data_IF_135711754266
#
_entry.id   IF_135711754266
#
_cell.length_a   1.000
_cell.length_b   1.000
_cell.length_c   1.000
_cell.angle_alpha   90.00
_cell.angle_beta   90.00
_cell.angle_gamma   90.00
#
_symmetry.space_group_name_H-M   'P 1'
#
loop_
_entity.id
_entity.type
_entity.pdbx_description
1 polymer ?
#
# COMPACT_ATOMS: atom_id res chain seq x y z
N UNK A 1 13.55 -37.12 95.78
CA UNK A 1 14.96 -37.53 94.63
C UNK A 1 14.88 -36.32 93.42
N UNK A 2 15.93 -35.78 92.78
CA UNK A 2 17.39 -36.37 92.32
C UNK A 2 17.74 -35.48 91.07
N UNK A 3 18.26 -34.45 91.31
CA UNK A 3 19.44 -34.19 90.44
C UNK A 3 18.77 -33.35 89.15
N UNK A 4 19.21 -32.51 88.37
CA UNK A 4 20.89 -32.20 87.98
C UNK A 4 20.39 -30.77 87.41
N UNK A 5 21.81 -29.39 87.59
CA UNK A 5 22.70 -28.97 87.12
C UNK A 5 22.43 -28.42 85.61
N UNK A 6 22.77 -27.56 84.69
CA UNK A 6 24.16 -26.93 85.09
C UNK A 6 24.12 -26.14 84.00
N UNK A 7 24.75 -24.84 84.38
CA UNK A 7 25.06 -23.71 83.14
C UNK A 7 24.68 -23.20 82.41
N UNK A 8 24.75 -21.84 82.04
CA UNK A 8 24.31 -20.83 81.13
C UNK A 8 25.42 -20.78 79.88
N UNK A 9 24.41 -20.23 78.53
CA UNK A 9 25.39 -19.43 77.80
C UNK A 9 24.37 -18.01 77.16
N UNK A 10 24.74 -17.04 77.55
CA UNK A 10 24.18 -16.17 76.01
C UNK A 10 25.03 -16.33 75.21
N UNK A 11 24.43 -16.25 74.07
CA UNK A 11 24.36 -16.15 72.42
C UNK A 11 23.36 -15.42 71.99
N UNK A 12 23.90 -13.95 71.98
CA UNK A 12 23.01 -13.18 70.79
C UNK A 12 23.34 -13.74 69.34
N UNK A 13 22.32 -14.79 69.43
CA UNK A 13 22.28 -14.11 67.68
C UNK A 13 21.56 -13.32 67.18
N UNK A 14 22.46 -12.26 66.48
CA UNK A 14 22.27 -11.48 65.49
C UNK A 14 21.55 -12.06 64.41
N UNK A 15 19.97 -10.99 64.48
CA UNK A 15 18.92 -11.44 63.25
C UNK A 15 19.59 -10.73 61.68
N UNK A 16 19.86 -11.74 61.57
CA UNK A 16 20.38 -11.80 59.77
C UNK A 16 19.41 -11.13 58.98
N UNK A 17 18.81 -10.13 59.02
CA UNK A 17 17.82 -9.79 58.11
C UNK A 17 18.33 -10.26 56.81
N UNK A 18 18.24 -11.10 55.99
CA UNK A 18 18.99 -10.88 54.77
C UNK A 18 17.27 -10.09 54.01
N UNK A 19 18.65 -9.36 53.81
CA UNK A 19 18.00 -8.09 52.65
C UNK A 19 17.04 -8.64 51.61
N UNK A 20 15.79 -9.49 51.16
CA UNK A 20 15.45 -9.73 50.01
C UNK A 20 16.04 -8.55 49.05
N UNK A 21 16.65 -8.53 48.55
CA UNK A 21 17.60 -7.81 47.12
C UNK A 21 15.59 -7.90 45.98
N UNK A 22 14.82 -7.13 46.22
CA UNK A 22 13.91 -6.71 45.42
C UNK A 22 14.59 -6.52 43.89
N UNK A 23 15.39 -7.27 43.24
CA UNK A 23 15.93 -6.80 42.03
C UNK A 23 14.83 -7.48 41.33
N UNK A 24 13.56 -6.37 40.84
CA UNK A 24 12.56 -6.37 39.86
C UNK A 24 13.39 -6.73 38.41
N UNK A 25 14.36 -7.76 38.15
CA UNK A 25 14.90 -7.86 36.95
C UNK A 25 13.90 -7.95 36.03
N UNK A 26 12.72 -7.17 35.49
CA UNK A 26 12.06 -7.30 34.05
C UNK A 26 12.93 -7.81 33.48
N UNK A 27 12.34 -9.13 32.84
CA UNK A 27 13.41 -9.77 31.39
C UNK A 27 12.99 -8.74 30.20
N UNK A 28 13.97 -8.50 29.83
CA UNK A 28 14.63 -7.59 28.81
C UNK A 28 13.04 -8.26 27.43
N UNK A 29 12.02 -7.33 27.32
CA UNK A 29 11.01 -7.72 26.21
C UNK A 29 12.16 -8.51 25.09
N UNK A 30 11.87 -9.66 24.87
CA UNK A 30 12.36 -10.49 24.09
C UNK A 30 11.76 -9.59 22.52
N UNK A 31 12.90 -9.32 21.79
CA UNK A 31 12.91 -8.54 20.21
C UNK A 31 11.48 -9.20 19.46
N UNK A 32 10.52 -8.73 19.27
CA UNK A 32 9.67 -9.35 18.26
C UNK A 32 9.66 -10.18 17.42
N UNK A 33 9.67 -11.15 16.99
CA UNK A 33 9.67 -12.16 15.80
C UNK A 33 9.51 -11.19 14.94
N UNK A 34 10.83 -11.26 13.73
CA UNK A 34 10.16 -10.99 12.49
C UNK A 34 9.41 -11.41 11.81
N UNK A 35 8.38 -10.20 11.63
CA UNK A 35 6.94 -10.24 10.45
C UNK A 35 7.40 -11.29 9.25
N UNK A 36 6.61 -12.09 9.12
CA UNK A 36 6.52 -12.78 8.11
C UNK A 36 6.67 -11.45 6.61
N UNK A 37 7.41 -11.70 5.40
CA UNK A 37 6.93 -11.36 4.51
C UNK A 37 5.54 -11.59 3.90
N UNK A 38 4.87 -10.33 3.57
CA UNK A 38 3.59 -10.40 3.13
C UNK A 38 3.58 -10.21 1.56
N UNK A 39 2.06 -10.45 1.03
CA UNK A 39 1.88 -11.01 0.31
C UNK A 39 0.20 -9.89 -0.03
N UNK A 40 -0.13 -9.21 -1.51
CA UNK A 40 -1.41 -8.98 -1.72
C UNK A 40 -2.08 -10.00 -2.03
N UNK A 41 -3.65 -10.00 -2.07
CA UNK A 41 -4.34 -10.93 -2.30
C UNK A 41 -4.19 -11.36 -3.95
N UNK A 42 -4.10 -12.18 -4.35
CA UNK A 42 -4.11 -12.74 -5.93
C UNK A 42 -5.48 -12.35 -6.36
N UNK A 43 -5.81 -12.04 -7.94
CA UNK A 43 -6.95 -11.87 -8.73
C UNK A 43 -6.84 -12.07 -10.52
N UNK A 44 -8.21 -12.55 -10.73
CA UNK A 44 -8.08 -12.72 -12.46
C UNK A 44 -9.64 -12.33 -12.31
N UNK A 45 -9.38 -10.81 -13.08
CA UNK A 45 -10.81 -10.33 -13.47
C UNK A 45 -11.10 -10.60 -15.10
N UNK A 46 -12.09 -10.60 -15.81
CA UNK A 46 -12.17 -10.78 -17.06
C UNK A 46 -13.74 -9.98 -17.54
N UNK A 47 -14.11 -8.82 -18.43
CA UNK A 47 -14.99 -8.40 -19.31
C UNK A 47 -14.88 -8.63 -20.46
N UNK A 48 -16.07 -8.81 -20.88
CA UNK A 48 -16.57 -8.99 -22.74
C UNK A 48 -16.75 -7.00 -23.03
N UNK A 49 -16.31 -6.43 -23.48
CA UNK A 49 -16.40 -5.50 -24.04
C UNK A 49 -17.04 -5.07 -25.89
N UNK A 50 -17.08 -4.27 -26.15
CA UNK A 50 -17.01 -4.00 -27.78
C UNK A 50 -16.38 -2.89 -27.73
N UNK A 51 -15.44 -3.09 -28.96
CA UNK A 51 -14.53 -2.18 -29.62
C UNK A 51 -14.08 -2.54 -30.53
N UNK A 52 -14.09 -1.42 -31.44
CA UNK A 52 -13.50 -1.05 -32.95
C UNK A 52 -14.75 -2.77 -34.06
N UNK A 53 -15.98 -2.28 -33.38
CA UNK A 53 -16.90 -2.78 -34.34
C UNK A 53 -17.15 -4.60 -33.49
N UNK A 54 -15.99 -4.97 -33.02
CA UNK A 54 -16.10 -6.57 -32.51
C UNK A 54 -16.16 -6.81 -31.21
N UNK A 55 -16.08 -7.85 -30.93
CA UNK A 55 -15.95 -8.75 -29.23
C UNK A 55 -14.69 -9.08 -29.17
N UNK A 56 -14.65 -8.29 -27.64
CA UNK A 56 -13.44 -8.39 -27.02
C UNK A 56 -13.04 -9.21 -25.65
N UNK A 57 -12.31 -9.99 -24.97
CA UNK A 57 -12.66 -10.26 -23.71
C UNK A 57 -11.32 -9.24 -23.64
N UNK A 58 -11.58 -8.17 -22.21
CA UNK A 58 -10.07 -7.88 -21.69
C UNK A 58 -10.26 -8.52 -20.45
N UNK A 59 -8.81 -8.91 -19.58
CA UNK A 59 -8.70 -10.36 -18.89
C UNK A 59 -7.64 -9.20 -18.13
N UNK A 60 -7.50 -8.77 -16.64
CA UNK A 60 -6.46 -8.32 -15.80
C UNK A 60 -5.93 -9.83 -14.84
N UNK A 61 -4.96 -9.84 -14.38
CA UNK A 61 -4.33 -10.77 -13.67
C UNK A 61 -3.37 -9.92 -12.99
N UNK A 62 -3.30 -9.93 -11.38
CA UNK A 62 -2.15 -10.09 -10.35
C UNK A 62 -1.84 -11.05 -9.62
N UNK A 63 -0.59 -10.81 -9.32
CA UNK A 63 0.11 -12.47 -9.45
C UNK A 63 1.50 -11.59 -8.74
N UNK A 64 1.50 -11.90 -7.10
CA UNK A 64 3.03 -11.67 -6.04
C UNK A 64 3.98 -12.08 -7.43
N UNK A 65 5.40 -11.40 -7.18
CA UNK A 65 6.42 -11.54 -8.56
C UNK A 65 7.62 -11.90 -7.36
N UNK A 66 7.81 -13.28 -6.76
CA UNK A 66 9.04 -13.66 -5.85
C UNK A 66 10.16 -13.57 -6.09
N UNK A 67 10.12 -12.77 -7.84
CA UNK A 67 11.93 -12.28 -8.34
C UNK A 67 11.88 -10.87 -8.49
N UNK A 68 11.02 -9.89 -8.04
CA UNK A 68 11.65 -8.83 -7.78
C UNK A 68 11.77 -8.62 -5.97
N UNK A 69 12.45 -7.32 -6.38
CA UNK A 69 13.35 -6.69 -4.58
C UNK A 69 11.83 -6.82 -4.04
N UNK A 70 12.38 -6.63 -2.86
CA UNK A 70 11.00 -6.71 -1.58
C UNK A 70 10.85 -5.49 -1.46
N UNK A 71 9.79 -4.98 -1.12
CA UNK A 71 9.11 -3.87 -0.75
C UNK A 71 9.33 -3.73 0.70
N UNK A 72 10.07 -2.69 1.64
CA UNK A 72 9.53 -2.36 2.84
C UNK A 72 8.85 -0.99 3.67
N UNK A 73 7.80 -0.92 3.75
CA UNK A 73 7.09 -0.16 4.33
C UNK A 73 7.27 0.53 5.33
N UNK A 74 7.06 1.44 6.18
CA UNK A 74 7.28 2.62 7.11
C UNK A 74 8.05 1.68 8.20
N UNK A 75 6.90 0.90 9.10
CA UNK A 75 7.10 0.36 10.17
C UNK A 75 8.00 -1.03 9.85
N UNK A 76 9.12 -1.03 8.50
CA UNK A 76 9.51 -2.24 8.60
C UNK A 76 9.22 -3.50 8.02
N UNK A 77 7.68 -3.78 7.77
CA UNK A 77 6.96 -4.63 7.53
C UNK A 77 7.54 -5.12 5.61
N UNK A 78 8.25 -6.50 5.43
CA UNK A 78 8.42 -6.88 4.15
C UNK A 78 7.36 -7.30 3.31
N UNK A 79 7.21 -6.42 1.81
CA UNK A 79 5.97 -7.46 1.22
C UNK A 79 7.11 -7.72 0.02
N UNK A 80 6.32 -8.99 -0.52
CA UNK A 80 6.70 -8.68 -2.47
C UNK A 80 5.68 -8.13 -3.12
N UNK A 81 6.49 -7.22 -4.34
CA UNK A 81 5.64 -6.72 -5.05
C UNK A 81 5.09 -7.73 -6.24
N UNK A 82 4.25 -7.08 -7.22
CA UNK A 82 3.29 -7.68 -7.78
C UNK A 82 3.60 -7.17 -9.29
N UNK A 83 2.90 -8.53 -10.18
CA UNK A 83 3.17 -7.90 -11.29
C UNK A 83 1.55 -8.27 -11.54
N UNK A 84 0.91 -7.17 -13.31
CA UNK A 84 -0.12 -6.93 -13.23
C UNK A 84 -0.10 -7.57 -14.38
N UNK A 85 -1.15 -8.32 -15.42
CA UNK A 85 -1.25 -8.47 -16.82
C UNK A 85 -2.24 -8.02 -17.06
N UNK A 86 -2.35 -7.19 -18.35
CA UNK A 86 -3.71 -7.14 -19.31
C UNK A 86 -3.47 -8.15 -20.13
N UNK A 87 -4.28 -9.31 -20.59
CA UNK A 87 -4.61 -9.14 -21.96
C UNK A 87 -5.93 -8.83 -22.72
N UNK A 88 -6.19 -8.66 -23.97
CA UNK A 88 -7.05 -8.48 -24.98
C UNK A 88 -6.88 -9.27 -25.92
N UNK A 89 -8.26 -10.71 -25.90
CA UNK A 89 -8.36 -11.40 -26.42
C UNK A 89 -9.38 -11.22 -27.72
N UNK A 90 -9.50 -11.60 -28.79
CA UNK A 90 -10.27 -11.45 -29.97
C UNK A 90 -11.13 -12.15 -29.50
N UNK A 91 -12.83 -12.17 -30.23
CA UNK A 91 -13.61 -13.07 -29.96
C UNK A 91 -13.12 -14.90 -30.45
N UNK A 92 -12.69 -15.05 -31.17
CA UNK A 92 -11.81 -16.25 -31.22
C UNK A 92 -11.33 -16.85 -30.36
N UNK A 93 -10.72 -16.06 -29.66
CA UNK A 93 -9.74 -16.24 -28.21
C UNK A 93 -8.42 -16.30 -28.95
N UNK A 94 -7.91 -15.71 -29.96
CA UNK A 94 -6.66 -15.64 -30.53
C UNK A 94 -6.18 -13.79 -29.28
N UNK A 95 -4.85 -13.66 -29.34
CA UNK A 95 -4.25 -12.87 -28.33
C UNK A 95 -3.96 -11.50 -29.46
N UNK A 96 -5.18 -10.31 -29.23
CA UNK A 96 -4.51 -8.97 -29.79
C UNK A 96 -3.68 -8.34 -28.90
N UNK A 97 -3.35 -8.41 -27.76
CA UNK A 97 -2.64 -7.52 -26.82
C UNK A 97 -2.31 -8.33 -25.49
N UNK A 98 -1.20 -8.22 -24.95
CA UNK A 98 -0.43 -9.08 -23.41
C UNK A 98 0.67 -8.27 -23.55
N UNK A 99 0.54 -7.92 -21.96
CA UNK A 99 1.46 -6.78 -21.70
C UNK A 99 1.57 -7.17 -19.70
N UNK A 100 2.74 -7.89 -19.62
CA UNK A 100 2.68 -7.46 -17.59
C UNK A 100 3.85 -6.38 -17.44
N UNK A 101 2.90 -5.53 -16.54
CA UNK A 101 3.14 -4.64 -16.00
C UNK A 101 4.02 -4.65 -14.44
N UNK A 102 4.62 -4.16 -14.10
CA UNK A 102 5.45 -3.94 -12.55
C UNK A 102 5.61 -2.59 -12.52
N UNK A 103 5.84 -2.29 -10.61
CA UNK A 103 5.92 -1.14 -10.58
C UNK A 103 7.08 -0.39 -10.90
N UNK A 104 7.89 -0.69 -11.63
CA UNK A 104 9.20 -0.18 -12.60
C UNK A 104 8.70 0.83 -14.02
N UNK A 105 7.50 -0.20 -14.15
CA UNK A 105 6.83 0.62 -15.80
C UNK A 105 6.40 1.91 -15.55
N UNK A 106 6.13 2.37 -14.05
CA UNK A 106 5.19 3.44 -13.65
C UNK A 106 5.95 4.50 -13.12
N UNK A 107 7.70 4.13 -12.71
CA UNK A 107 8.82 5.01 -11.70
C UNK A 107 8.70 6.72 -12.55
N UNK A 108 8.73 6.69 -13.97
CA UNK A 108 8.32 8.05 -14.25
C UNK A 108 7.18 9.15 -13.52
N UNK A 109 6.26 8.58 -12.97
CA UNK A 109 5.34 9.35 -12.21
C UNK A 109 5.41 8.69 -11.20
N UNK A 110 6.15 8.76 -10.17
CA UNK A 110 6.15 8.18 -9.05
C UNK A 110 7.15 9.17 -8.06
N UNK A 111 6.70 9.43 -6.85
CA UNK A 111 7.75 10.21 -6.66
C UNK A 111 8.77 9.57 -5.23
N UNK A 112 9.85 10.08 -4.54
CA UNK A 112 10.99 9.18 -4.37
C UNK A 112 11.00 8.21 -3.09
N UNK A 113 9.38 8.59 -2.45
CA UNK A 113 8.76 7.69 -1.11
C UNK A 113 7.99 6.40 -1.63
N UNK A 114 7.00 6.92 -2.86
CA UNK A 114 6.44 5.56 -3.47
C UNK A 114 7.34 5.00 -4.48
N UNK A 115 8.27 5.29 -5.03
CA UNK A 115 9.57 4.43 -5.38
C UNK A 115 9.70 3.43 -4.42
N UNK A 116 9.93 3.94 -3.65
CA UNK A 116 11.04 3.09 -2.74
C UNK A 116 10.09 1.87 -1.81
N UNK A 117 8.68 2.85 -1.00
CA UNK A 117 8.04 1.99 -0.17
C UNK A 117 6.64 1.51 -0.59
N UNK A 118 6.71 1.78 -1.96
CA UNK A 118 5.91 1.64 -2.61
C UNK A 118 5.17 -0.16 -3.34
N UNK A 119 4.31 -0.46 -4.05
CA UNK A 119 3.98 -1.89 -4.69
C UNK A 119 3.00 -1.35 -5.59
N UNK A 120 3.64 -2.07 -6.72
CA UNK A 120 1.97 -2.03 -7.84
C UNK A 120 0.73 -2.49 -7.22
N UNK A 121 -0.22 -1.81 -6.83
CA UNK A 121 -1.45 -2.45 -6.22
C UNK A 121 -2.18 -2.91 -7.06
N UNK A 122 -2.90 -2.04 -8.07
CA UNK A 122 -4.36 -2.51 -9.10
C UNK A 122 -4.02 -1.88 -10.57
N UNK A 123 -4.59 -2.73 -11.71
CA UNK A 123 -4.82 -2.05 -12.69
C UNK A 123 -6.46 -2.82 -13.43
N UNK A 124 -7.44 -1.61 -12.93
CA UNK A 124 -8.64 -2.31 -13.83
C UNK A 124 -9.17 -2.19 -14.70
N UNK A 125 -10.18 -2.56 -15.62
CA UNK A 125 -10.33 -2.08 -16.90
C UNK A 125 -11.73 -0.82 -16.32
N UNK A 126 -11.19 0.24 -16.98
CA UNK A 126 -12.68 1.31 -16.64
C UNK A 126 -13.87 1.26 -18.10
N UNK A 127 -13.18 1.86 -19.29
CA UNK A 127 -13.96 2.02 -20.42
C UNK A 127 -13.33 2.07 -21.84
N UNK A 128 -13.95 1.72 -22.52
CA UNK A 128 -13.80 1.86 -24.09
C UNK A 128 -14.18 3.60 -24.68
N UNK A 129 -12.94 3.97 -24.89
CA UNK A 129 -13.20 5.16 -25.10
C UNK A 129 -12.60 5.96 -26.83
N UNK A 130 -13.41 5.70 -27.66
CA UNK A 130 -13.06 5.58 -28.94
C UNK A 130 -12.49 3.73 -29.42
N UNK A 131 -11.37 4.57 -30.28
CA UNK A 131 -10.63 3.31 -30.52
C UNK A 131 -9.21 3.20 -29.32
N UNK A 132 -9.53 3.72 -28.13
CA UNK A 132 -8.87 3.56 -26.84
C UNK A 132 -9.52 2.74 -25.77
N UNK A 133 -8.67 1.76 -25.14
CA UNK A 133 -9.19 1.20 -24.17
C UNK A 133 -8.35 1.72 -22.74
N UNK A 134 -9.30 2.07 -21.78
CA UNK A 134 -8.53 3.07 -20.49
C UNK A 134 -8.79 1.86 -19.28
N UNK A 135 -7.70 1.90 -19.08
CA UNK A 135 -7.39 1.21 -17.33
C UNK A 135 -7.09 2.32 -15.97
N UNK A 136 -7.43 1.88 -15.17
CA UNK A 136 -6.86 2.55 -14.40
C UNK A 136 -6.20 1.73 -12.90
N UNK A 137 -4.83 3.02 -12.46
CA UNK A 137 -3.50 1.78 -12.08
C UNK A 137 -3.54 2.58 -10.96
N UNK A 138 -2.39 1.69 -9.95
CA UNK A 138 -2.38 1.84 -8.97
C UNK A 138 -0.89 1.61 -8.00
N UNK A 139 -0.49 2.69 -8.02
CA UNK A 139 1.04 2.01 -6.90
C UNK A 139 1.13 2.86 -5.68
N UNK A 140 1.21 2.33 -4.79
CA UNK A 140 1.16 2.82 -3.37
C UNK A 140 1.61 1.88 -2.72
N UNK A 141 0.99 2.17 -1.00
CA UNK A 141 1.58 1.20 0.19
C UNK A 141 0.61 0.10 -0.15
N UNK A 142 1.77 -1.05 0.11
CA UNK A 142 1.29 -2.12 0.47
C UNK A 142 0.45 -2.96 1.54
N UNK A 143 0.68 -1.76 2.61
CA UNK A 143 -0.20 -1.98 3.77
C UNK A 143 -1.54 -2.49 3.35
N UNK A 144 -2.39 -3.10 3.30
CA UNK A 144 -4.13 -3.15 3.69
C UNK A 144 -4.75 -2.24 4.29
N UNK A 145 -4.11 -1.36 5.49
CA UNK A 145 -5.02 -0.45 6.33
C UNK A 145 -4.40 0.52 5.88
N UNK A 146 -3.73 1.00 4.79
CA UNK A 146 -3.53 2.09 4.25
C UNK A 146 -4.03 2.54 2.91
N UNK A 147 -4.70 4.13 3.06
CA UNK A 147 -4.95 4.51 1.76
C UNK A 147 -4.07 5.29 0.51
N UNK A 148 -3.09 5.27 0.67
CA UNK A 148 -1.94 6.02 0.35
C UNK A 148 -1.84 5.33 -1.51
N UNK A 149 -2.06 6.12 -2.30
CA UNK A 149 -1.46 5.53 -3.24
C UNK A 149 -1.56 6.96 -4.19
N UNK A 150 -0.53 6.42 -5.60
CA UNK A 150 -0.25 7.12 -6.71
C UNK A 150 -1.96 6.54 -7.96
N UNK A 151 -2.76 7.64 -8.48
CA UNK A 151 -4.23 7.10 -9.22
C UNK A 151 -3.01 7.40 -10.88
N UNK A 152 -3.29 6.43 -11.72
CA UNK A 152 -2.27 5.85 -12.79
C UNK A 152 -3.58 5.82 -14.00
N UNK A 153 -3.47 6.34 -15.02
CA UNK A 153 -3.76 5.98 -16.27
C UNK A 153 -3.37 5.62 -17.11
N UNK A 154 -3.70 4.29 -17.62
CA UNK A 154 -3.55 3.17 -18.60
C UNK A 154 -4.13 3.36 -19.46
N UNK A 155 -3.54 3.66 -21.05
CA UNK A 155 -4.59 3.48 -22.37
C UNK A 155 -3.78 2.26 -22.75
N UNK A 156 -4.45 1.60 -23.82
CA UNK A 156 -4.06 0.77 -24.52
C UNK A 156 -5.06 0.79 -26.21
N UNK A 157 -4.03 1.47 -27.06
CA UNK A 157 -4.67 1.99 -28.62
C UNK A 157 -4.77 0.39 -29.57
N UNK A 158 -5.58 0.79 -30.64
CA UNK A 158 -5.92 0.29 -31.92
C UNK A 158 -4.74 -0.66 -31.99
N UNK A 159 -3.46 -0.47 -32.10
CA UNK A 159 -2.24 -0.52 -32.58
C UNK A 159 -1.59 -1.16 -31.54
N UNK A 160 -1.93 -1.75 -30.32
CA UNK A 160 -1.44 -1.92 -28.93
C UNK A 160 -0.61 -1.17 -28.46
N UNK A 161 -0.44 0.30 -28.87
CA UNK A 161 0.53 0.62 -28.54
C UNK A 161 -0.08 1.39 -26.36
N UNK A 162 0.94 1.47 -25.66
CA UNK A 162 0.22 2.01 -24.37
C UNK A 162 0.92 2.83 -24.27
N UNK A 163 -0.21 3.72 -23.52
CA UNK A 163 0.49 5.19 -22.83
C UNK A 163 0.15 5.12 -21.34
N UNK A 164 1.04 5.89 -20.16
CA UNK A 164 0.17 6.39 -19.19
C UNK A 164 0.46 7.31 -18.70
N UNK A 165 -0.28 7.89 -17.66
CA UNK A 165 0.05 8.97 -16.97
C UNK A 165 -0.22 9.02 -15.45
N UNK A 166 -0.38 10.29 -14.70
CA UNK A 166 -0.77 10.15 -13.91
C UNK A 166 -2.50 10.98 -13.59
N UNK A 167 -3.39 10.36 -12.75
CA UNK A 167 -4.87 10.36 -13.55
C UNK A 167 -4.72 11.95 -12.39
N UNK A 168 -4.96 13.10 -13.12
CA UNK A 168 -4.61 14.26 -12.18
C UNK A 168 -6.62 14.88 -11.55
N UNK A 169 -7.51 14.16 -11.58
CA UNK A 169 -9.17 13.90 -11.55
C UNK A 169 -9.39 13.63 -10.12
N UNK A 170 -8.10 13.53 -8.91
CA UNK A 170 -8.41 13.40 -7.80
C UNK A 170 -7.70 14.38 -6.85
N UNK A 171 -6.95 15.64 -7.06
CA UNK A 171 -6.67 16.75 -7.09
C UNK A 171 -7.94 17.55 -6.64
N UNK A 172 -8.77 17.33 -5.69
CA UNK A 172 -9.74 17.88 -5.34
C UNK A 172 -9.28 17.95 -3.78
N UNK A 173 -8.44 18.49 -3.59
CA UNK A 173 -8.16 19.24 -1.98
C UNK A 173 -7.88 20.53 -2.29
N UNK A 174 -8.81 21.35 -1.69
CA UNK A 174 -8.23 22.45 -1.63
C UNK A 174 -7.55 23.81 -2.40
N UNK A 175 -8.19 23.78 -3.20
CA UNK A 175 -8.33 25.23 -3.92
C UNK A 175 -9.31 26.75 -3.52
N UNK A 176 -8.90 26.59 -2.36
CA UNK A 176 -9.79 28.23 -1.83
C UNK A 176 -9.43 29.24 -2.65
N UNK A 177 -9.65 29.80 -3.87
CA UNK A 177 -9.76 30.87 -4.19
C UNK A 177 -10.94 31.35 -5.09
N UNK A 178 -11.67 32.24 -4.37
CA UNK A 178 -11.95 33.39 -5.08
C UNK A 178 -12.88 33.91 -4.26
N UNK A 179 -12.48 35.29 -3.73
CA UNK A 179 -13.21 36.45 -3.85
C UNK A 179 -12.42 38.19 -4.39
N UNK A 180 -11.37 38.50 -4.87
CA UNK A 180 -11.34 39.47 -5.79
C UNK A 180 -12.47 40.46 -6.15
N UNK A 181 -12.78 41.05 -4.87
CA UNK A 181 -14.33 42.07 -5.35
C UNK A 181 -14.01 42.66 -5.90
N UNK A 182 -13.98 43.01 -7.47
CA UNK A 182 -14.21 43.85 -8.11
C UNK A 182 -15.91 45.07 -7.85
N UNK A 183 -14.82 46.27 -8.12
CA UNK A 183 -15.40 47.56 -8.08
C UNK A 183 -16.56 47.53 -8.97
N UNK A 184 -17.78 47.63 -9.00
CA UNK A 184 -18.63 48.19 -10.02
C UNK A 184 -19.58 49.14 -9.25
N UNK A 185 -18.87 50.80 -9.24
CA UNK A 185 -19.59 51.79 -9.65
C UNK A 185 -20.84 52.19 -10.52
N UNK A 186 -21.89 52.02 -10.20
CA UNK A 186 -23.08 52.37 -10.72
C UNK A 186 -24.01 53.29 -10.07
N UNK A 187 -24.21 54.90 -10.57
CA UNK A 187 -24.45 56.08 -9.67
C UNK A 187 -26.43 55.61 -9.94
N UNK A 188 -26.90 55.99 -8.92
CA UNK A 188 -28.20 55.73 -8.77
C UNK A 188 -28.62 57.46 -7.95
N UNK A 189 -29.67 58.21 -8.93
CA UNK A 189 -29.74 59.85 -8.24
C UNK A 189 -31.37 59.84 -7.81
N UNK A 190 -31.16 60.66 -6.78
CA UNK A 190 -32.80 61.45 -5.60
C UNK A 190 -33.13 61.79 -4.43
N UNK A 191 -32.38 62.54 -4.62
CA UNK A 191 -33.43 63.68 -3.96
C UNK A 191 -32.63 64.94 -3.71
#
# INVERSE_FOLDING_TARGET
>A
MLVIAVLGAACFSSCGEKKKSNVIIAPKPAAPKPKKTQELSSYEQSRDISWLGKTYRVVMKRESDHSLPLVESEDHTKYYDNKITIKVLREDGTEFFSRTFQKSDFTGYLDAETKKTGALLGIVFVEVKGDVLHFAGSVGSPDVTSDEYVPLVITVNRMGAVSIAKDSQLDTAGDEDEKASSVEDEADDGV
#
